data_IF_086206106056
#
_entry.id   IF_086206106056
#
_cell.length_a   1.000
_cell.length_b   1.000
_cell.length_c   1.000
_cell.angle_alpha   90.00
_cell.angle_beta   90.00
_cell.angle_gamma   90.00
#
_symmetry.space_group_name_H-M   'P 1'
#
loop_
_entity.id
_entity.type
_entity.pdbx_description
1 polymer ?
#
# COMPACT_ATOMS: atom_id res chain seq x y z
N UNK A 1 -16.95 -21.91 3.07
CA UNK A 1 -17.86 -20.12 2.89
C UNK A 1 -18.12 -20.35 0.75
N UNK A 2 -19.65 -20.20 0.92
CA UNK A 2 -20.22 -20.14 -0.35
C UNK A 2 -19.64 -18.11 -0.26
N UNK A 3 -19.28 -18.33 -1.95
CA UNK A 3 -19.05 -17.12 -2.14
C UNK A 3 -20.05 -16.31 -2.74
N UNK A 4 -20.77 -17.39 -3.36
CA UNK A 4 -22.24 -16.86 -3.65
C UNK A 4 -23.12 -15.51 -2.76
N UNK A 5 -23.00 -16.00 -1.55
CA UNK A 5 -23.57 -15.50 -0.07
C UNK A 5 -22.97 -14.57 0.25
N UNK A 6 -21.48 -14.47 0.32
CA UNK A 6 -20.89 -13.36 0.18
C UNK A 6 -21.10 -12.03 -0.44
N UNK A 7 -21.24 -12.45 -1.96
CA UNK A 7 -21.56 -11.40 -2.93
C UNK A 7 -22.86 -10.64 -2.71
N UNK A 8 -24.06 -11.92 -2.26
CA UNK A 8 -25.01 -11.56 -2.14
C UNK A 8 -25.48 -10.07 -0.53
N UNK A 9 -24.51 -10.81 0.23
CA UNK A 9 -24.70 -9.71 1.08
C UNK A 9 -23.81 -8.28 1.50
N UNK A 10 -22.81 -8.60 0.16
CA UNK A 10 -22.23 -7.14 0.13
C UNK A 10 -23.15 -6.58 -0.73
N UNK A 11 -23.68 -6.80 -1.56
CA UNK A 11 -24.45 -5.99 -2.71
C UNK A 11 -26.26 -5.70 -1.82
N UNK A 12 -26.78 -6.97 -1.11
CA UNK A 12 -28.22 -6.17 0.15
C UNK A 12 -27.70 -4.92 0.74
N UNK A 13 -26.54 -4.96 1.40
CA UNK A 13 -26.60 -3.88 2.39
C UNK A 13 -25.13 -3.44 3.01
N UNK A 14 -24.84 -2.02 3.66
CA UNK A 14 -23.51 -1.72 3.92
C UNK A 14 -23.29 -2.60 4.78
N UNK A 15 -21.93 -2.97 5.03
CA UNK A 15 -21.48 -4.13 6.52
C UNK A 15 -21.12 -2.97 7.27
N UNK A 16 -20.67 -3.57 8.80
CA UNK A 16 -20.21 -3.34 9.94
C UNK A 16 -19.10 -3.71 9.88
N UNK A 17 -17.82 -2.94 10.81
CA UNK A 17 -16.84 -3.27 10.77
C UNK A 17 -16.10 -4.69 10.79
N UNK A 18 -17.03 -5.34 12.06
CA UNK A 18 -16.86 -6.55 13.10
C UNK A 18 -17.34 -7.68 11.51
N UNK A 19 -18.22 -6.68 10.41
CA UNK A 19 -18.61 -8.33 9.45
C UNK A 19 -17.38 -8.13 8.41
N UNK A 20 -17.01 -7.13 7.90
CA UNK A 20 -16.02 -6.86 6.85
C UNK A 20 -14.85 -7.54 7.76
N UNK A 21 -14.15 -7.91 8.98
CA UNK A 21 -13.23 -8.75 9.39
C UNK A 21 -13.27 -10.01 9.21
N UNK A 22 -14.89 -10.38 10.17
CA UNK A 22 -15.28 -11.47 10.17
C UNK A 22 -14.97 -12.44 8.61
N UNK A 23 -15.78 -11.34 7.31
CA UNK A 23 -15.83 -11.89 6.54
C UNK A 23 -13.99 -12.35 5.41
N UNK A 24 -13.28 -11.24 5.75
CA UNK A 24 -12.14 -10.95 5.48
C UNK A 24 -11.48 -12.48 5.94
N UNK A 25 -11.42 -12.77 7.07
CA UNK A 25 -10.64 -13.95 7.32
C UNK A 25 -11.05 -15.14 7.04
N UNK A 26 -12.96 -15.46 6.81
CA UNK A 26 -13.41 -16.62 6.28
C UNK A 26 -12.84 -16.61 4.88
N UNK A 27 -12.53 -15.56 4.27
CA UNK A 27 -11.83 -15.59 2.92
C UNK A 27 -10.66 -15.69 2.84
N UNK A 28 -9.65 -15.52 3.95
CA UNK A 28 -8.37 -15.32 3.84
C UNK A 28 -8.09 -16.83 4.12
N UNK A 29 -8.64 -17.45 5.18
CA UNK A 29 -8.43 -19.18 5.35
C UNK A 29 -9.02 -20.38 3.73
N UNK A 30 -10.00 -19.68 3.22
CA UNK A 30 -10.25 -20.19 1.88
C UNK A 30 -8.83 -19.37 0.85
N UNK A 31 -8.63 -18.70 0.41
CA UNK A 31 -7.61 -18.34 -0.45
C UNK A 31 -6.30 -19.16 -0.50
N UNK A 32 -6.08 -18.89 1.05
CA UNK A 32 -4.53 -19.69 1.86
C UNK A 32 -4.49 -21.24 1.49
N UNK A 33 -5.53 -21.60 1.75
CA UNK A 33 -6.04 -23.17 1.39
C UNK A 33 -5.91 -23.32 -0.17
N UNK A 34 -6.21 -22.69 -1.23
CA UNK A 34 -6.41 -23.15 -2.58
C UNK A 34 -5.04 -22.22 -2.71
N UNK A 35 -4.18 -21.11 -2.58
CA UNK A 35 -2.99 -20.61 -3.14
C UNK A 35 -2.11 -20.62 -2.43
N UNK A 36 -1.56 -22.17 -1.66
CA UNK A 36 -0.30 -21.81 -1.32
C UNK A 36 1.46 -21.64 -1.82
N UNK A 37 0.84 -21.87 -3.05
CA UNK A 37 2.47 -21.37 -4.22
C UNK A 37 2.33 -19.92 -4.01
N UNK A 38 1.45 -19.10 -4.01
CA UNK A 38 1.58 -17.64 -3.87
C UNK A 38 1.63 -17.26 -2.37
N UNK A 39 1.53 -18.21 -1.33
CA UNK A 39 1.40 -17.82 0.23
C UNK A 39 2.67 -17.89 0.29
N UNK A 40 3.74 -18.94 0.34
CA UNK A 40 4.82 -19.50 0.27
C UNK A 40 5.83 -18.29 -0.30
N UNK A 41 5.28 -17.94 -1.88
CA UNK A 41 6.14 -16.94 -2.25
C UNK A 41 6.23 -15.63 -1.34
N UNK A 42 5.30 -15.40 -1.28
CA UNK A 42 5.20 -14.00 -0.26
C UNK A 42 5.56 -13.87 1.16
N UNK A 43 5.87 -15.04 1.71
CA UNK A 43 6.64 -15.72 2.83
C UNK A 43 7.88 -15.29 2.48
N UNK A 44 8.15 -16.09 1.54
CA UNK A 44 10.14 -16.02 1.44
C UNK A 44 10.21 -14.61 0.68
N UNK A 45 9.68 -13.77 -0.16
CA UNK A 45 9.94 -12.90 -0.19
C UNK A 45 9.79 -11.71 1.36
N UNK A 46 8.78 -11.85 1.81
CA UNK A 46 9.22 -11.07 3.07
C UNK A 46 10.23 -11.09 3.77
N UNK A 47 10.54 -12.66 4.16
CA UNK A 47 11.28 -12.95 4.74
C UNK A 47 12.73 -12.37 4.25
N UNK A 48 12.83 -12.49 3.31
CA UNK A 48 14.18 -11.98 2.28
C UNK A 48 14.13 -10.34 2.57
N UNK A 49 13.20 -9.68 2.27
CA UNK A 49 13.21 -8.32 2.69
C UNK A 49 13.67 -7.86 3.88
N UNK A 50 13.01 -8.86 5.13
CA UNK A 50 13.26 -8.73 6.63
C UNK A 50 14.70 -8.52 6.86
N UNK A 51 15.34 -9.94 6.37
CA UNK A 51 16.65 -10.48 6.42
C UNK A 51 17.93 -9.38 5.47
N UNK A 52 17.33 -9.22 4.57
CA UNK A 52 18.24 -7.95 3.86
C UNK A 52 18.32 -6.96 4.63
N UNK A 53 17.53 -6.58 4.96
CA UNK A 53 17.01 -4.87 6.14
C UNK A 53 18.16 -5.23 7.25
N UNK A 54 18.84 -6.07 8.15
CA UNK A 54 19.49 -6.41 9.31
C UNK A 54 20.96 -6.25 8.52
N UNK A 55 21.17 -7.35 7.54
CA UNK A 55 22.54 -7.25 6.92
C UNK A 55 22.95 -6.04 6.33
N UNK A 56 21.70 -4.96 5.99
CA UNK A 56 22.19 -3.98 5.21
C UNK A 56 23.00 -3.01 6.93
N UNK A 57 21.88 -2.98 8.12
CA UNK A 57 22.26 -2.69 9.56
C UNK A 57 23.63 -2.63 9.74
N UNK A 58 23.57 -4.42 9.85
CA UNK A 58 25.12 -5.14 9.99
C UNK A 58 26.23 -4.68 9.13
N UNK A 59 26.34 -4.30 8.13
CA UNK A 59 26.89 -3.61 6.74
C UNK A 59 27.49 -2.40 7.37
N UNK A 60 26.20 -1.50 7.24
CA UNK A 60 26.40 0.15 7.96
C UNK A 60 27.21 0.57 9.38
N UNK A 61 27.34 -1.24 10.17
CA UNK A 61 27.76 -0.88 11.34
C UNK A 61 29.58 -1.15 11.13
N UNK A 62 29.65 -1.99 9.88
CA UNK A 62 30.93 -2.31 9.38
C UNK A 62 32.09 -1.64 9.04
N UNK A 63 31.01 -0.39 7.89
CA UNK A 63 31.62 0.47 7.34
C UNK A 63 32.34 1.41 8.06
N UNK A 64 31.49 1.76 9.26
CA UNK A 64 31.43 2.58 10.55
C UNK A 64 32.66 2.22 10.48
N UNK A 65 33.32 1.09 11.33
CA UNK A 65 34.20 0.49 12.30
C UNK A 65 35.69 0.43 11.40
N UNK A 66 35.69 0.06 9.86
CA UNK A 66 36.63 0.60 9.27
C UNK A 66 36.48 1.90 8.54
N UNK A 67 35.96 2.63 8.78
CA UNK A 67 36.25 4.32 8.90
C UNK A 67 37.39 4.93 9.69
N UNK A 68 36.62 4.43 11.05
CA UNK A 68 37.74 4.53 12.08
C UNK A 68 39.02 4.21 12.25
N UNK A 69 39.00 2.89 11.36
CA UNK A 69 40.62 2.49 11.47
C UNK A 69 41.19 2.86 10.00
N UNK A 70 40.18 3.53 9.21
CA UNK A 70 41.80 3.98 7.71
C UNK A 70 41.17 2.55 6.84
N UNK A 71 40.77 1.33 6.94
CA UNK A 71 40.48 0.51 6.04
C UNK A 71 39.71 0.54 5.26
N UNK A 72 40.15 1.70 4.00
CA UNK A 72 39.46 1.87 2.53
C UNK A 72 39.20 0.45 1.97
N UNK A 73 39.69 -0.73 2.18
CA UNK A 73 39.15 -1.92 1.21
C UNK A 73 37.78 -2.51 1.61
N UNK A 74 37.89 -2.71 3.12
CA UNK A 74 37.08 -2.93 4.11
C UNK A 74 35.39 -1.99 3.79
N UNK A 75 35.52 -0.55 3.20
CA UNK A 75 34.82 0.40 3.33
C UNK A 75 34.19 -0.21 1.61
N UNK A 76 35.04 -0.15 0.93
CA UNK A 76 35.09 -0.06 -0.35
C UNK A 76 33.93 -1.63 -0.11
N UNK A 77 34.46 -2.63 -0.06
CA UNK A 77 33.55 -3.88 0.09
C UNK A 77 32.00 -3.92 0.64
N UNK A 78 32.38 -3.32 1.73
CA UNK A 78 30.84 -2.69 2.34
C UNK A 78 29.74 -2.34 1.36
N UNK A 79 30.52 -1.05 1.18
CA UNK A 79 29.55 -0.17 0.02
C UNK A 79 28.86 -1.05 -1.16
N UNK A 80 29.86 -2.12 -1.82
CA UNK A 80 29.54 -2.58 -2.91
C UNK A 80 28.74 -3.75 -2.59
N UNK A 81 28.55 -4.47 -1.37
CA UNK A 81 27.69 -5.70 -0.91
C UNK A 81 26.85 -4.71 -0.68
N UNK A 82 26.03 -3.56 0.47
CA UNK A 82 25.07 -3.12 0.72
C UNK A 82 24.31 -2.83 -0.81
N UNK A 83 25.15 -2.28 -1.43
CA UNK A 83 24.69 -2.35 -3.32
C UNK A 83 23.90 -3.25 -4.00
N UNK A 84 24.39 -4.54 -3.78
CA UNK A 84 23.58 -5.71 -4.33
C UNK A 84 22.40 -5.94 -3.31
N UNK A 85 22.65 -5.57 -1.88
CA UNK A 85 21.76 -5.84 -1.30
C UNK A 85 20.41 -4.86 -1.99
N UNK A 86 20.65 -3.63 -2.05
CA UNK A 86 19.69 -2.57 -2.17
C UNK A 86 18.80 -3.33 -3.67
N UNK A 87 20.12 -3.89 -4.35
CA UNK A 87 19.30 -4.22 -5.82
C UNK A 87 18.49 -5.72 -5.82
N UNK A 88 18.59 -6.62 -4.77
CA UNK A 88 18.42 -7.57 -4.72
C UNK A 88 16.92 -6.95 -4.01
N UNK A 89 16.74 -6.47 -2.83
CA UNK A 89 15.73 -6.00 -2.36
C UNK A 89 14.59 -5.23 -3.07
N UNK A 90 15.51 -4.75 -4.34
CA UNK A 90 14.07 -3.45 -5.43
C UNK A 90 13.53 -5.15 -6.18
N UNK A 91 14.21 -6.01 -7.06
CA UNK A 91 13.73 -6.96 -7.65
C UNK A 91 13.00 -7.90 -6.64
N UNK A 92 13.07 -7.96 -5.65
CA UNK A 92 12.02 -8.62 -4.82
C UNK A 92 11.10 -8.20 -4.37
N UNK A 93 11.03 -7.13 -4.22
CA UNK A 93 9.90 -6.03 -4.06
C UNK A 93 8.64 -5.93 -5.75
N UNK A 94 9.35 -5.95 -6.76
CA UNK A 94 9.01 -6.00 -7.81
C UNK A 94 8.04 -7.41 -8.18
N UNK A 95 8.54 -8.55 -7.35
CA UNK A 95 8.30 -10.09 -7.69
C UNK A 95 6.75 -9.67 -6.97
N UNK A 96 7.22 -9.43 -5.11
CA UNK A 96 5.98 -9.56 -4.57
C UNK A 96 4.87 -8.52 -5.10
N UNK A 97 5.46 -7.40 -5.40
CA UNK A 97 4.04 -6.08 -6.00
C UNK A 97 3.33 -7.12 -6.82
N UNK A 98 4.17 -7.73 -8.19
CA UNK A 98 2.52 -8.60 -9.17
C UNK A 98 2.49 -9.84 -8.26
N UNK A 99 2.66 -9.89 -7.35
CA UNK A 99 1.98 -11.16 -6.93
C UNK A 99 1.06 -10.78 -6.07
N UNK A 100 0.93 -9.62 -5.70
CA UNK A 100 0.07 -8.68 -4.82
C UNK A 100 -1.00 -8.31 -5.78
N UNK A 101 -0.48 -7.79 -6.77
CA UNK A 101 -1.93 -7.38 -7.69
C UNK A 101 -2.81 -8.77 -8.15
N UNK A 102 -2.05 -9.26 -8.58
CA UNK A 102 -2.85 -11.09 -9.28
C UNK A 102 -3.35 -11.55 -7.99
N UNK A 103 -2.95 -11.67 -6.47
CA UNK A 103 -4.10 -11.97 -5.48
C UNK A 103 -5.35 -10.70 -5.64
N UNK A 104 -4.83 -9.72 -5.66
CA UNK A 104 -5.83 -8.60 -5.59
C UNK A 104 -7.25 -8.93 -6.79
N UNK A 105 -6.92 -9.12 -8.01
CA UNK A 105 -7.49 -9.25 -9.37
C UNK A 105 -8.05 -10.39 -9.02
N UNK A 106 -7.69 -11.51 -8.82
CA UNK A 106 -8.15 -12.96 -8.33
C UNK A 106 -9.20 -12.93 -7.45
N UNK A 107 -8.78 -12.45 -6.30
CA UNK A 107 -9.88 -12.28 -5.29
C UNK A 107 -11.09 -11.35 -5.75
N UNK A 108 -10.93 -10.38 -6.35
CA UNK A 108 -12.40 -9.64 -7.03
C UNK A 108 -13.28 -10.27 -7.63
N UNK A 109 -12.47 -11.25 -8.94
CA UNK A 109 -13.08 -11.57 -9.83
C UNK A 109 -14.22 -13.25 -9.09
N UNK A 110 -13.32 -13.43 -8.07
CA UNK A 110 -13.81 -14.77 -7.44
C UNK A 110 -14.85 -14.41 -6.63
N UNK A 111 -14.76 -13.24 -5.97
CA UNK A 111 -16.07 -12.80 -4.98
C UNK A 111 -17.43 -12.22 -5.97
N UNK A 112 -16.81 -12.13 -7.13
CA UNK A 112 -17.88 -11.82 -8.43
C UNK A 112 -18.59 -12.79 -8.84
N UNK A 113 -18.15 -14.28 -9.08
CA UNK A 113 -18.28 -15.37 -9.80
C UNK A 113 -17.64 -15.42 -11.08
N UNK A 114 -17.01 -14.33 -11.66
CA UNK A 114 -16.33 -14.04 -12.54
C UNK A 114 -14.89 -14.67 -13.10
N UNK A 115 -14.70 -15.86 -12.20
CA UNK A 115 -13.32 -16.18 -12.44
C UNK A 115 -12.50 -16.45 -13.68
N UNK A 116 -13.34 -17.14 -14.56
CA UNK A 116 -12.88 -17.16 -15.89
C UNK A 116 -12.72 -15.93 -16.84
N UNK A 117 -12.78 -14.88 -16.07
CA UNK A 117 -12.84 -13.79 -16.90
C UNK A 117 -11.24 -13.06 -16.72
N UNK A 118 -10.58 -13.53 -15.71
CA UNK A 118 -9.45 -13.58 -15.15
C UNK A 118 -7.90 -13.79 -16.19
N UNK A 119 -6.97 -13.10 -16.57
CA UNK A 119 -5.93 -13.04 -17.84
C UNK A 119 -4.68 -12.99 -16.45
N UNK A 120 -4.10 -13.67 -16.68
CA UNK A 120 -2.89 -13.12 -16.36
C UNK A 120 -2.39 -11.48 -16.99
N UNK A 121 -2.02 -11.86 -18.58
CA UNK A 121 -1.29 -10.74 -19.26
C UNK A 121 -1.90 -9.48 -19.14
N UNK A 122 -3.48 -9.75 -18.57
CA UNK A 122 -4.15 -8.13 -18.41
C UNK A 122 -3.40 -7.26 -16.87
N UNK A 123 -3.61 -8.77 -16.18
CA UNK A 123 -3.19 -8.18 -14.81
C UNK A 123 -1.68 -7.65 -14.77
N UNK A 124 -0.66 -8.29 -15.64
CA UNK A 124 0.73 -8.08 -15.68
C UNK A 124 0.90 -6.60 -16.42
N UNK A 125 0.12 -7.01 -17.50
CA UNK A 125 0.21 -5.47 -18.24
C UNK A 125 -0.08 -4.29 -17.07
N UNK A 126 -1.65 -4.74 -16.46
CA UNK A 126 -2.14 -3.44 -15.67
C UNK A 126 -0.87 -2.99 -14.45
N UNK A 127 -0.07 -4.25 -13.85
CA UNK A 127 0.81 -3.58 -12.80
C UNK A 127 2.29 -2.70 -13.94
N UNK A 128 2.53 -3.24 -15.00
CA UNK A 128 3.90 -2.15 -15.73
C UNK A 128 3.68 -1.06 -15.87
N UNK A 129 1.46 -0.38 -15.74
CA UNK A 129 1.00 1.04 -16.34
C UNK A 129 1.13 1.45 -14.76
N UNK A 130 1.29 0.78 -13.57
CA UNK A 130 0.93 1.22 -12.33
C UNK A 130 2.58 1.34 -12.12
N UNK A 131 3.30 0.65 -12.47
CA UNK A 131 4.70 1.30 -11.96
C UNK A 131 4.88 2.28 -13.00
N UNK A 132 5.10 2.78 -14.07
CA UNK A 132 4.93 3.87 -14.89
C UNK A 132 4.50 5.12 -14.22
N UNK A 133 3.03 4.97 -13.62
CA UNK A 133 2.57 5.67 -12.67
C UNK A 133 2.83 6.56 -11.98
N UNK A 134 3.46 4.94 -10.51
CA UNK A 134 4.86 5.26 -9.68
C UNK A 134 5.48 6.18 -10.11
N UNK A 135 5.96 5.93 -11.04
CA UNK A 135 7.30 7.11 -11.14
C UNK A 135 7.47 8.01 -11.76
N UNK A 136 5.99 8.52 -12.41
CA UNK A 136 5.85 10.07 -12.73
C UNK A 136 5.47 10.68 -11.16
N UNK A 137 4.75 9.55 -10.60
CA UNK A 137 4.31 10.58 -9.13
C UNK A 137 5.30 10.15 -8.21
N UNK A 138 6.52 9.50 -8.43
CA UNK A 138 8.16 9.96 -7.64
C UNK A 138 8.38 11.24 -8.23
N UNK A 139 9.17 11.23 -9.29
CA UNK A 139 9.38 12.37 -10.15
C UNK A 139 8.60 13.52 -9.55
N UNK A 140 7.13 13.45 -9.41
CA UNK A 140 6.03 14.67 -9.08
C UNK A 140 6.52 15.51 -7.76
N UNK A 141 6.53 14.55 -7.00
CA UNK A 141 6.99 14.62 -5.13
C UNK A 141 8.65 15.01 -5.09
N UNK A 142 9.29 14.72 -6.17
CA UNK A 142 10.63 15.06 -5.79
C UNK A 142 10.98 16.93 -6.08
N UNK A 143 10.11 17.15 -7.19
CA UNK A 143 9.98 18.52 -7.70
C UNK A 143 9.23 19.03 -6.36
N UNK A 144 8.09 18.85 -5.46
CA UNK A 144 7.76 19.51 -4.98
C UNK A 144 8.37 19.58 -3.50
N UNK A 145 9.21 18.46 -2.88
CA UNK A 145 10.15 18.48 -1.74
C UNK A 145 11.08 19.48 -2.49
N UNK A 146 11.88 19.43 -3.37
CA UNK A 146 12.77 20.72 -4.15
C UNK A 146 11.97 22.27 -3.88
N UNK A 147 10.71 22.30 -4.40
CA UNK A 147 10.51 23.46 -4.44
C UNK A 147 10.37 23.98 -2.94
N UNK A 148 9.77 22.76 -1.67
CA UNK A 148 10.06 23.08 -0.21
C UNK A 148 11.51 23.80 0.09
N UNK A 149 12.12 22.85 -0.43
CA UNK A 149 13.90 23.25 0.60
C UNK A 149 13.81 24.79 -0.29
N UNK A 150 14.07 25.11 -1.44
CA UNK A 150 13.93 26.31 -2.54
C UNK A 150 13.07 27.54 -0.81
N UNK A 151 12.03 27.18 -0.57
CA UNK A 151 11.29 28.02 0.32
C UNK A 151 11.80 28.10 1.88
N UNK A 152 12.35 26.88 2.30
CA UNK A 152 12.92 26.76 3.51
C UNK A 152 14.51 28.02 3.30
N UNK A 153 15.67 27.77 2.43
CA UNK A 153 16.34 28.33 1.96
C UNK A 153 15.86 30.29 1.76
N UNK A 154 15.09 30.46 1.38
CA UNK A 154 14.77 31.84 0.81
C UNK A 154 14.35 32.37 2.24
N UNK A 155 12.95 31.87 2.92
CA UNK A 155 12.73 31.88 4.45
C UNK A 155 13.57 32.47 5.38
N UNK A 156 15.23 31.44 5.51
CA UNK A 156 15.90 31.59 5.89
C UNK A 156 17.07 32.69 5.99
N UNK A 157 17.41 32.90 4.71
CA UNK A 157 17.85 34.46 4.41
C UNK A 157 17.43 35.41 4.42
N UNK A 158 15.76 35.45 4.60
CA UNK A 158 15.00 36.60 5.08
C UNK A 158 14.71 37.16 6.78
N UNK A 159 15.15 36.13 7.07
CA UNK A 159 14.90 36.13 8.95
C UNK A 159 16.35 35.92 9.10
N UNK A 160 17.61 35.66 8.87
CA UNK A 160 18.72 35.89 9.30
C UNK A 160 19.38 37.02 9.85
N UNK A 161 18.81 38.17 9.73
CA UNK A 161 18.77 39.28 11.11
C UNK A 161 18.43 38.86 12.35
N UNK A 162 17.34 38.43 12.45
CA UNK A 162 16.19 37.48 13.63
C UNK A 162 17.30 36.72 14.03
N UNK A 163 17.89 37.23 15.20
CA UNK A 163 18.40 35.91 16.30
C UNK A 163 17.53 35.39 17.01
N UNK A 164 16.60 34.68 16.98
CA UNK A 164 15.63 33.61 17.40
C UNK A 164 15.92 32.52 16.92
N UNK A 165 15.96 31.58 17.98
CA UNK A 165 15.79 29.69 18.36
C UNK A 165 14.21 29.59 17.74
N UNK A 166 13.13 30.28 18.40
CA UNK A 166 11.75 30.22 17.83
C UNK A 166 11.49 30.19 16.32
N UNK A 167 11.98 31.18 15.58
CA UNK A 167 12.44 31.75 14.00
C UNK A 167 12.74 30.30 13.57
N UNK A 168 13.74 30.10 13.96
CA UNK A 168 14.88 28.66 13.12
C UNK A 168 13.25 27.37 12.68
N UNK A 169 12.98 26.80 14.32
CA UNK A 169 11.91 26.06 14.25
C UNK A 169 10.75 26.56 12.88
N UNK A 170 10.76 27.31 13.37
CA UNK A 170 9.18 27.87 11.98
C UNK A 170 9.28 27.41 10.80
N UNK A 171 11.00 28.12 10.30
CA UNK A 171 11.41 27.90 8.60
C UNK A 171 11.51 26.42 8.38
N UNK A 172 11.58 25.67 9.36
CA UNK A 172 11.49 24.11 9.13
C UNK A 172 10.28 23.52 9.57
N UNK A 173 9.28 23.82 10.08
CA UNK A 173 7.98 23.12 10.32
C UNK A 173 7.28 23.86 9.62
N UNK A 174 6.94 25.24 8.90
CA UNK A 174 6.19 25.32 8.15
C UNK A 174 6.09 24.77 6.91
N UNK A 175 7.49 24.03 5.60
CA UNK A 175 7.42 23.02 4.47
C UNK A 175 7.06 21.74 5.10
N UNK A 176 7.48 21.62 6.55
CA UNK A 176 7.20 20.27 6.55
C UNK A 176 5.54 19.78 7.28
N UNK A 177 4.89 20.99 7.21
CA UNK A 177 3.39 20.55 7.54
C UNK A 177 3.15 20.52 6.37
N UNK A 178 3.11 21.73 5.25
CA UNK A 178 2.88 21.39 3.97
C UNK A 178 2.96 20.34 3.08
N UNK A 179 4.48 19.75 3.60
CA UNK A 179 4.11 18.56 2.62
C UNK A 179 3.59 17.25 3.38
N UNK A 180 3.42 17.28 4.59
CA UNK A 180 2.56 16.21 5.36
C UNK A 180 1.23 16.01 4.58
N UNK A 181 0.80 17.50 4.76
CA UNK A 181 -0.73 17.86 4.13
C UNK A 181 -1.14 17.42 2.61
N UNK A 182 0.06 17.96 1.88
CA UNK A 182 0.27 17.33 0.66
C UNK A 182 -0.01 15.81 0.43
N UNK A 183 0.62 14.82 1.27
CA UNK A 183 0.45 14.14 1.23
C UNK A 183 -0.68 13.17 1.50
N UNK A 184 -0.96 13.64 2.76
CA UNK A 184 -2.45 13.25 3.42
C UNK A 184 -3.49 13.28 2.14
N UNK A 185 -3.82 14.54 1.73
CA UNK A 185 -4.57 14.79 0.73
C UNK A 185 -4.74 13.97 -1.05
N UNK A 186 -3.42 13.53 -1.27
CA UNK A 186 -3.44 12.87 -1.79
C UNK A 186 -4.12 11.51 -1.55
N UNK A 187 -3.58 10.86 -0.75
CA UNK A 187 -3.54 9.50 0.13
C UNK A 187 -5.00 9.23 0.09
N UNK A 188 -5.86 10.37 0.72
CA UNK A 188 -7.27 10.43 0.91
C UNK A 188 -8.32 10.63 0.04
N UNK A 189 -7.85 10.73 -1.45
CA UNK A 189 -8.02 11.03 -3.09
C UNK A 189 -7.81 10.23 -3.81
N UNK A 190 -7.30 8.57 -3.25
CA UNK A 190 -7.04 7.73 -3.84
C UNK A 190 -7.59 6.03 -3.33
N UNK A 191 -7.94 6.00 -2.51
CA UNK A 191 -8.19 5.13 -1.67
C UNK A 191 -8.93 3.73 -2.20
N UNK A 192 -9.75 4.25 -3.26
CA UNK A 192 -10.53 3.23 -4.41
C UNK A 192 -9.67 2.88 -5.32
N UNK A 193 -8.69 3.50 -5.83
CA UNK A 193 -8.23 4.00 -7.02
C UNK A 193 -7.77 2.62 -7.37
N UNK A 194 -7.02 1.93 -6.59
CA UNK A 194 -5.99 0.25 -6.50
C UNK A 194 -7.19 -0.52 -7.42
N UNK A 195 -8.30 -0.36 -6.42
CA UNK A 195 -9.57 -1.90 -6.54
C UNK A 195 -10.00 -1.44 -7.60
N UNK A 196 -10.75 -0.37 -8.40
CA UNK A 196 -10.86 0.08 -9.04
C UNK A 196 -10.47 -0.52 -10.27
N UNK A 197 -8.69 0.31 -10.13
CA UNK A 197 -7.97 -0.06 -11.82
C UNK A 197 -7.12 -1.68 -11.66
N UNK A 198 -7.50 -2.43 -10.88
CA UNK A 198 -7.42 -3.39 -11.37
C UNK A 198 -8.44 -4.62 -11.55
N UNK A 199 -9.65 -4.55 -10.60
CA UNK A 199 -10.51 -5.66 -10.56
C UNK A 199 -11.88 -5.21 -11.90
N UNK A 200 -12.09 -3.76 -12.26
CA UNK A 200 -12.18 -2.99 -13.40
C UNK A 200 -11.58 -2.63 -14.68
N UNK A 201 -12.60 -3.07 -15.69
CA UNK A 201 -11.40 -2.78 -17.49
C UNK A 201 -11.81 -1.58 -17.94
N UNK A 202 -11.39 -0.51 -16.49
CA UNK A 202 -11.07 1.02 -17.11
C UNK A 202 -9.92 1.88 -17.59
N UNK A 203 -9.67 2.91 -18.14
CA UNK A 203 -8.43 3.31 -18.11
C UNK A 203 -8.56 4.02 -16.87
N UNK A 204 -7.45 4.47 -16.98
CA UNK A 204 -6.25 4.80 -15.64
C UNK A 204 -7.23 6.45 -15.15
N UNK A 205 -7.57 7.38 -16.01
CA UNK A 205 -8.56 8.33 -15.99
C UNK A 205 -9.81 8.29 -15.20
N UNK A 206 -10.66 7.16 -16.12
CA UNK A 206 -11.72 6.80 -15.77
C UNK A 206 -11.89 6.05 -14.35
N UNK A 207 -10.79 5.32 -13.93
CA UNK A 207 -10.83 5.20 -12.68
C UNK A 207 -10.13 5.72 -11.41
N UNK A 208 -10.01 6.54 -11.97
CA UNK A 208 -9.20 7.95 -11.21
C UNK A 208 -10.64 8.89 -10.57
N UNK A 209 -11.27 9.24 -11.74
CA UNK A 209 -13.26 9.88 -11.52
C UNK A 209 -13.52 9.10 -10.70
N UNK A 210 -13.89 7.80 -11.27
CA UNK A 210 -14.55 7.02 -10.13
C UNK A 210 -14.63 6.45 -9.13
N UNK A 211 -12.92 6.92 -8.88
CA UNK A 211 -12.63 6.23 -7.56
C UNK A 211 -12.79 7.75 -6.49
N UNK A 212 -12.84 9.02 -6.98
CA UNK A 212 -13.09 10.46 -6.68
C UNK A 212 -15.05 10.28 -6.24
N UNK A 213 -15.24 9.74 -6.93
CA UNK A 213 -16.79 9.35 -6.55
C UNK A 213 -17.47 8.88 -5.44
N UNK A 214 -16.56 7.26 -5.45
CA UNK A 214 -16.64 6.22 -4.83
C UNK A 214 -16.05 6.60 -3.21
N UNK A 215 -15.31 7.72 -3.27
CA UNK A 215 -14.70 8.01 -1.95
C UNK A 215 -15.46 9.03 -0.91
N UNK A 216 -16.21 9.82 -1.83
CA UNK A 216 -17.27 10.54 -1.42
C UNK A 216 -18.01 9.74 -0.55
N UNK A 217 -18.35 10.69 0.77
CA UNK A 217 -18.96 10.23 2.15
C UNK A 217 -18.34 8.23 2.52
N UNK A 218 -17.45 7.74 1.76
CA UNK A 218 -17.08 6.30 2.13
C UNK A 218 -15.04 6.24 2.66
N UNK A 219 -15.04 7.34 2.26
CA UNK A 219 -13.55 7.20 3.02
C UNK A 219 -13.21 6.16 4.49
N UNK A 220 -13.95 6.77 5.43
CA UNK A 220 -13.78 6.15 7.05
C UNK A 220 -13.97 4.57 6.46
N UNK A 221 -14.73 4.08 5.71
CA UNK A 221 -14.84 2.34 5.59
C UNK A 221 -14.41 1.82 5.17
N UNK A 222 -13.01 2.10 4.19
CA UNK A 222 -11.61 1.84 3.89
C UNK A 222 -10.79 2.19 5.27
N UNK A 223 -10.49 3.49 5.56
CA UNK A 223 -9.05 3.89 5.74
C UNK A 223 -9.11 2.83 7.79
N UNK A 224 -10.55 3.13 8.39
CA UNK A 224 -11.04 2.25 9.65
C UNK A 224 -10.10 0.68 9.68
N UNK A 225 -10.84 0.00 8.53
CA UNK A 225 -10.07 -1.24 8.73
C UNK A 225 -8.74 -1.55 8.12
N UNK A 226 -8.33 -1.24 7.26
CA UNK A 226 -7.07 -1.46 6.80
C UNK A 226 -5.78 -0.32 7.75
N UNK A 227 -6.47 0.60 8.29
CA UNK A 227 -5.47 1.00 9.46
C UNK A 227 -5.03 -0.21 10.54
N UNK A 228 -6.01 -0.60 10.89
CA UNK A 228 -6.23 -1.84 12.12
C UNK A 228 -5.24 -2.65 12.35
N UNK A 229 -5.64 -3.66 10.32
CA UNK A 229 -4.93 -4.12 9.83
C UNK A 229 -3.00 -3.87 9.68
N UNK A 230 -2.93 -2.73 9.30
CA UNK A 230 -1.46 -2.16 9.32
C UNK A 230 -0.98 -2.08 10.92
N UNK A 231 -1.41 -1.94 11.65
CA UNK A 231 -1.13 -1.20 12.84
C UNK A 231 -0.52 -2.86 13.48
N UNK A 232 -1.37 -3.61 13.06
CA UNK A 232 -0.64 -5.37 13.82
C UNK A 232 0.24 -5.59 13.00
N UNK A 233 -0.30 -5.37 11.67
CA UNK A 233 1.29 -6.00 11.10
C UNK A 233 2.82 -5.33 11.15
N UNK A 234 2.74 -3.99 11.64
CA UNK A 234 3.72 -3.04 12.50
C UNK A 234 4.54 -3.90 13.17
N UNK A 235 4.11 -4.56 13.99
CA UNK A 235 4.78 -5.29 15.52
C UNK A 235 5.44 -6.07 14.69
N UNK A 236 5.81 -6.56 13.76
CA UNK A 236 6.85 -7.77 12.58
C UNK A 236 7.46 -6.75 11.70
N UNK A 237 7.40 -5.39 11.48
CA UNK A 237 7.80 -4.87 10.57
C UNK A 237 9.46 -3.56 11.53
N UNK A 238 8.41 -3.22 12.89
CA UNK A 238 9.34 -2.51 13.03
C UNK A 238 10.52 -3.19 13.82
N UNK A 239 10.55 -4.29 14.26
CA UNK A 239 11.85 -4.71 14.68
C UNK A 239 13.22 -4.28 13.94
N UNK A 240 12.86 -4.64 12.38
CA UNK A 240 13.77 -4.53 11.46
C UNK A 240 14.23 -3.53 11.08
N UNK A 241 12.92 -2.21 11.41
CA UNK A 241 13.70 -0.91 10.89
C UNK A 241 14.50 -0.53 12.00
N UNK A 242 14.17 -0.47 12.98
CA UNK A 242 14.89 0.00 14.24
C UNK A 242 15.99 -0.84 15.07
N UNK A 243 16.66 -1.31 14.42
CA UNK A 243 17.98 -1.83 14.88
C UNK A 243 18.24 -2.89 15.76
N UNK A 244 16.93 -3.39 16.05
CA UNK A 244 16.70 -3.76 17.45
C UNK A 244 17.58 -5.45 17.43
N UNK A 245 17.47 -6.14 16.00
CA UNK A 245 18.53 -7.21 16.08
C UNK A 245 19.81 -7.28 15.78
N UNK A 246 20.35 -6.02 15.36
CA UNK A 246 21.54 -5.86 14.88
C UNK A 246 22.77 -6.80 15.77
N UNK A 247 22.73 -7.06 17.23
CA UNK A 247 23.60 -7.74 17.89
C UNK A 247 23.58 -9.24 17.85
N UNK A 248 22.59 -9.48 17.34
CA UNK A 248 21.91 -11.11 17.39
C UNK A 248 22.94 -12.09 16.03
N UNK A 249 23.30 -13.32 16.25
CA UNK A 249 23.79 -14.11 14.88
C UNK A 249 23.31 -14.10 13.98
N UNK A 250 23.74 -14.18 12.82
CA UNK A 250 22.90 -14.01 11.49
C UNK A 250 22.28 -15.03 11.61
N UNK A 251 21.99 -16.68 11.74
CA UNK A 251 21.02 -17.68 12.08
C UNK A 251 20.17 -17.76 12.72
N UNK A 252 20.28 -16.51 13.75
CA UNK A 252 19.39 -16.09 14.40
C UNK A 252 18.28 -15.14 14.08
N UNK A 253 18.83 -14.02 13.37
CA UNK A 253 17.93 -13.02 12.79
C UNK A 253 17.37 -13.78 11.59
N UNK A 254 18.04 -15.23 10.98
CA UNK A 254 17.70 -15.46 9.78
C UNK A 254 15.91 -16.21 10.06
N UNK A 255 16.15 -16.93 11.15
CA UNK A 255 15.22 -17.52 11.69
C UNK A 255 13.84 -16.48 11.86
N UNK A 256 13.90 -15.61 12.74
CA UNK A 256 13.09 -14.43 13.25
C UNK A 256 12.62 -13.46 12.20
N UNK A 257 13.37 -13.75 10.72
CA UNK A 257 12.94 -12.98 9.27
C UNK A 257 11.87 -13.93 9.01
N UNK A 258 12.35 -15.29 9.15
CA UNK A 258 11.18 -16.35 8.39
C UNK A 258 9.78 -15.85 9.38
N UNK A 259 9.65 -16.34 10.32
CA UNK A 259 8.30 -16.14 11.33
C UNK A 259 7.81 -14.80 10.96
N UNK A 260 8.68 -13.28 11.00
CA UNK A 260 7.99 -12.53 10.43
C UNK A 260 7.30 -12.17 9.34
N UNK A 261 8.56 -13.02 8.52
CA UNK A 261 7.78 -13.20 7.04
C UNK A 261 6.49 -13.84 6.62
N UNK A 262 6.41 -14.56 7.27
CA UNK A 262 5.55 -15.64 7.24
C UNK A 262 3.73 -14.99 7.58
N UNK A 263 3.93 -14.05 9.29
CA UNK A 263 2.97 -13.88 10.05
C UNK A 263 2.93 -11.90 9.02
N UNK A 264 3.69 -11.48 8.31
CA UNK A 264 3.47 -9.93 7.66
C UNK A 264 2.59 -10.63 6.44
N UNK A 265 3.00 -12.15 5.47
CA UNK A 265 2.69 -12.59 4.47
C UNK A 265 1.09 -12.89 4.92
N UNK A 266 0.64 -12.83 5.67
CA UNK A 266 -0.80 -13.28 6.51
C UNK A 266 -1.50 -11.83 5.71
N UNK A 267 -0.83 -11.48 7.08
CA UNK A 267 -2.07 -9.74 7.30
C UNK A 267 -1.55 -8.98 5.76
N UNK A 268 -0.81 -8.92 4.91
CA UNK A 268 -0.42 -8.55 3.42
C UNK A 268 -2.20 -8.96 2.82
N UNK A 269 -1.88 -10.36 2.86
CA UNK A 269 -3.22 -10.65 1.97
C UNK A 269 -4.50 -10.77 2.82
N UNK A 270 -4.32 -10.35 4.06
CA UNK A 270 -5.58 -9.68 5.14
C UNK A 270 -6.09 -8.62 4.76
N UNK A 271 -5.08 -7.86 4.20
CA UNK A 271 -5.40 -6.18 3.62
C UNK A 271 -5.78 -6.10 2.46
N UNK A 272 -5.21 -6.50 1.93
CA UNK A 272 -5.45 -7.06 0.37
C UNK A 272 -7.01 -7.37 0.50
N UNK A 273 -7.75 -8.50 0.56
CA UNK A 273 -9.10 -9.00 0.78
C UNK A 273 -9.56 -8.24 1.53
N UNK A 274 -9.57 -7.56 2.29
CA UNK A 274 -9.87 -6.68 2.95
C UNK A 274 -10.65 -5.45 2.20
N UNK A 275 -9.95 -4.70 1.71
CA UNK A 275 -9.86 -3.70 0.45
C UNK A 275 -10.87 -4.25 -0.59
N UNK A 276 -10.75 -5.63 -0.79
CA UNK A 276 -11.63 -5.74 -2.07
C UNK A 276 -12.65 -5.88 -1.79
N UNK A 277 -13.05 -6.47 -0.36
CA UNK A 277 -14.51 -6.76 0.31
C UNK A 277 -15.12 -4.94 0.22
N UNK A 278 -14.54 -4.21 0.81
CA UNK A 278 -14.98 -2.67 1.06
C UNK A 278 -15.48 -2.18 -0.10
N UNK A 279 -14.43 -2.14 -1.12
CA UNK A 279 -14.17 -1.72 -2.09
C UNK A 279 -15.93 -2.25 -2.82
N UNK A 280 -16.07 -3.46 -2.83
CA UNK A 280 -17.18 -4.35 -3.44
C UNK A 280 -18.65 -3.88 -3.28
N UNK A 281 -18.59 -3.68 -1.48
CA UNK A 281 -19.45 -3.00 -0.90
C UNK A 281 -20.05 -1.75 -0.88
N UNK A 282 -19.11 -0.82 -1.64
CA UNK A 282 -18.98 0.39 -1.56
C UNK A 282 -19.47 0.55 -3.10
N UNK A 283 -19.58 0.09 -3.64
CA UNK A 283 -19.68 0.24 -5.20
C UNK A 283 -21.11 -0.76 -5.59
N UNK A 284 -21.30 -1.31 -4.96
CA UNK A 284 -22.99 -2.40 -5.01
C UNK A 284 -23.92 -1.11 -4.27
N UNK A 285 -23.57 -0.27 -2.92
CA UNK A 285 -24.36 0.48 -2.74
C UNK A 285 -24.38 1.71 -3.57
N UNK A 286 -23.26 1.77 -4.34
CA UNK A 286 -23.02 3.77 -5.27
C UNK A 286 -24.21 3.05 -6.41
N UNK A 287 -23.74 2.14 -7.39
CA UNK A 287 -24.59 1.63 -8.54
C UNK A 287 -25.84 1.74 -7.89
N UNK A 288 -26.35 0.70 -6.81
CA UNK A 288 -28.21 0.60 -6.49
C UNK A 288 -28.78 2.22 -6.00
N UNK A 289 -27.73 3.26 -5.47
CA UNK A 289 -28.35 4.55 -5.28
C UNK A 289 -27.91 5.48 -6.73
N UNK A 290 -27.59 5.09 -7.99
CA UNK A 290 -27.89 5.64 -8.99
C UNK A 290 -28.46 5.17 -9.97
N UNK A 291 -29.13 3.78 -9.96
CA UNK A 291 -30.36 2.72 -10.43
C UNK A 291 -31.83 3.67 -9.65
N UNK A 292 -31.81 3.75 -8.40
CA UNK A 292 -32.78 4.65 -7.40
C UNK A 292 -33.23 5.66 -8.07
N UNK A 293 -31.95 6.87 -7.93
CA UNK A 293 -32.43 8.00 -8.66
C UNK A 293 -32.61 7.97 -9.93
N UNK A 294 -32.04 7.32 -11.39
CA UNK A 294 -32.57 6.81 -12.77
C UNK A 294 -33.79 6.64 -12.22
N UNK A 295 -34.47 5.79 -11.93
CA UNK A 295 -35.41 5.43 -11.67
C UNK A 295 -36.83 6.84 -11.04
N UNK A 296 -36.26 7.31 -10.25
CA UNK A 296 -37.10 8.64 -9.69
C UNK A 296 -37.08 9.56 -10.86
N UNK A 297 -35.92 10.24 -11.42
CA UNK A 297 -36.22 11.08 -12.53
C UNK A 297 -36.98 10.70 -13.80
N UNK A 298 -36.76 9.24 -13.62
CA UNK A 298 -38.06 8.62 -14.93
C UNK A 298 -39.21 8.85 -14.90
N UNK A 299 -39.65 8.40 -13.29
CA UNK A 299 -40.76 8.83 -13.20
C UNK A 299 -41.50 10.37 -12.75
N UNK A 300 -40.91 11.45 -12.54
CA UNK A 300 -40.92 12.42 -12.52
C UNK A 300 -41.45 13.42 -13.53
N UNK A 301 -40.39 12.43 -14.87
CA UNK A 301 -40.77 13.08 -15.91
C UNK A 301 -42.26 12.59 -16.55
N UNK A 302 -42.78 11.20 -16.36
CA UNK A 302 -44.12 10.89 -16.56
C UNK A 302 -44.86 11.53 -16.33
N UNK A 303 -44.81 12.19 -14.41
CA UNK A 303 -45.56 12.87 -14.84
C UNK A 303 -46.00 14.34 -14.13
N UNK A 304 -44.74 14.95 -15.08
CA UNK A 304 -44.87 16.24 -16.13
C UNK A 304 -45.34 16.01 -17.34
N UNK A 305 -45.77 15.16 -18.23
CA UNK A 305 -46.37 15.00 -19.24
C UNK A 305 -47.52 14.40 -19.50
N UNK A 306 -48.68 14.32 -17.83
CA UNK A 306 -49.84 14.32 -18.18
C UNK A 306 -50.60 15.54 -17.85
#
# INVERSE_FOLDING_TARGET
MNFENLQKDLFERKLKLEEYFSKTFKLLKVFLKENKLWFILLTAGNTWIFFSSILQQQIAIDIRIAENVGNNREILGGLFLNLLIIFSIFIVSLVLGLLRVIIYTKAGYRIEGREKEYRFENAFVKYLKYIGLYLIFVVAIMIIVMALVLLTIILAIATREIDSVFVEYIIIAIPLIVYIAIILLFVLNILYFFQIFYIRNMKIWDSFKYNLELSKKNRLRIIVPVIIIALVNLVFILPFSFQIFNFLPSLITFLISIICGFFSGIFGIADILMKVIVFLNVEYDYLKKQDEKKNENSSDNLELEL
#
